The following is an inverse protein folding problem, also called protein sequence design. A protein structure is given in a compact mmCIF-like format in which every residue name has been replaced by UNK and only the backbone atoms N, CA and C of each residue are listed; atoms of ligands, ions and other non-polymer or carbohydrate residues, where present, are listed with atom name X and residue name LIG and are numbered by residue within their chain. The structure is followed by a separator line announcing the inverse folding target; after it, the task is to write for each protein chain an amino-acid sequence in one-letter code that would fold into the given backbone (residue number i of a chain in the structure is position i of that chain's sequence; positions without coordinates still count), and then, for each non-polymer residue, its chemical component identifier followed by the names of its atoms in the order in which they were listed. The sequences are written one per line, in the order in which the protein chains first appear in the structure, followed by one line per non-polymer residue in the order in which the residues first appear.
data_IF_300533810890
#
_entry.id   IF_300533810890
#
_cell.length_a   1.000
_cell.length_b   1.000
_cell.length_c   1.000
_cell.angle_alpha   90.00
_cell.angle_beta   90.00
_cell.angle_gamma   90.00
#
_symmetry.space_group_name_H-M   'P 1'
#
loop_
_entity.id
_entity.type
_entity.pdbx_description
1 polymer ?
#
# COMPACT_ATOMS: atom_id res chain seq x y z
N UNK A 1 51.30 -2.56 -3.26
CA UNK A 1 51.09 -2.38 -2.18
C UNK A 1 50.25 -0.81 -2.16
N UNK A 2 48.85 -0.81 -2.73
CA UNK A 2 47.97 -0.24 -2.46
C UNK A 2 46.62 -0.30 -1.41
N UNK A 3 46.85 -0.20 -0.28
CA UNK A 3 45.47 -0.36 0.20
C UNK A 3 44.18 0.02 -0.22
N UNK A 4 43.29 -0.51 -0.30
CA UNK A 4 42.01 -0.44 -0.61
C UNK A 4 41.39 0.47 0.22
N UNK A 5 40.58 1.44 0.60
CA UNK A 5 39.87 1.74 1.27
C UNK A 5 39.10 0.86 1.42
N UNK A 6 39.02 1.18 3.07
CA UNK A 6 37.67 0.17 3.88
C UNK A 6 36.42 0.89 3.56
N UNK A 7 35.24 0.46 3.46
CA UNK A 7 34.46 0.78 3.32
C UNK A 7 34.05 1.14 4.64
N UNK A 8 33.26 2.47 4.91
CA UNK A 8 32.53 2.70 6.38
C UNK A 8 31.60 2.08 6.98
N UNK A 9 31.69 1.43 8.20
CA UNK A 9 30.68 0.26 8.86
C UNK A 9 29.27 1.28 8.60
N UNK A 10 28.52 0.26 8.39
CA UNK A 10 26.88 1.43 8.49
C UNK A 10 26.47 1.09 9.99
N UNK A 11 26.66 1.57 10.70
CA UNK A 11 26.59 1.46 12.25
C UNK A 11 25.33 2.67 12.69
N UNK A 12 24.08 1.69 13.06
CA UNK A 12 23.10 2.24 13.95
C UNK A 12 22.09 2.09 13.88
N UNK A 13 21.24 1.52 12.73
CA UNK A 13 19.70 0.93 11.99
C UNK A 13 19.61 -0.53 13.29
N UNK A 14 18.14 -0.37 14.10
CA UNK A 14 17.90 -1.64 15.29
C UNK A 14 17.32 -2.15 13.86
N UNK A 15 17.64 -3.45 14.55
CA UNK A 15 17.09 -4.70 13.96
C UNK A 15 15.87 -5.06 13.80
N UNK A 16 14.70 -4.79 13.03
CA UNK A 16 13.41 -5.14 13.55
C UNK A 16 12.78 -6.10 12.44
N UNK A 17 12.38 -6.92 12.95
CA UNK A 17 11.22 -8.01 12.11
C UNK A 17 9.92 -7.55 12.35
N UNK A 18 9.69 -7.92 10.78
CA UNK A 18 7.89 -8.10 10.91
C UNK A 18 7.27 -8.96 11.49
N UNK A 19 5.56 -8.97 12.24
CA UNK A 19 4.65 -9.92 12.05
C UNK A 19 3.32 -9.54 11.49
N UNK A 20 2.85 -9.85 10.57
CA UNK A 20 1.92 -9.28 10.10
C UNK A 20 0.58 -10.78 10.63
N UNK A 21 -0.50 -10.23 11.29
CA UNK A 21 -1.51 -11.06 11.83
C UNK A 21 -2.64 -10.76 10.75
N UNK A 22 -2.58 -12.49 10.58
CA UNK A 22 -3.68 -12.91 9.31
C UNK A 22 -4.45 -14.15 9.77
N UNK A 23 -4.66 -14.75 11.10
CA UNK A 23 -5.20 -15.53 11.53
C UNK A 23 -6.92 -15.53 11.81
N UNK A 24 -7.08 -14.63 12.59
CA UNK A 24 -8.51 -14.40 12.65
C UNK A 24 -9.72 -15.12 11.53
N UNK A 25 -10.93 -15.22 12.23
CA UNK A 25 -12.00 -16.06 11.32
C UNK A 25 -12.83 -15.59 10.39
N UNK A 26 -12.80 -13.61 10.74
CA UNK A 26 -13.74 -12.92 10.35
C UNK A 26 -15.17 -13.13 10.21
N UNK A 27 -15.50 -13.15 11.41
CA UNK A 27 -17.40 -13.90 11.95
C UNK A 27 -18.09 -12.37 11.17
N UNK A 28 -17.79 -11.25 11.53
CA UNK A 28 -18.99 -9.70 11.23
C UNK A 28 -18.89 -9.48 9.65
N UNK A 29 -17.65 -9.91 8.77
CA UNK A 29 -17.56 -10.32 7.33
C UNK A 29 -18.14 -11.23 6.87
N UNK A 30 -18.55 -12.68 7.03
CA UNK A 30 -18.62 -13.45 6.60
C UNK A 30 -18.30 -14.64 5.96
N UNK A 31 -16.85 -14.02 5.65
CA UNK A 31 -16.00 -14.68 4.85
C UNK A 31 -14.71 -14.23 4.77
N UNK A 32 -13.10 -14.88 4.74
CA UNK A 32 -12.48 -14.76 5.33
C UNK A 32 -11.52 -13.14 4.66
N UNK A 33 -11.29 -12.50 5.54
CA UNK A 33 -11.76 -10.89 4.78
C UNK A 33 -9.97 -10.87 4.73
N UNK A 34 -9.00 -11.86 4.56
CA UNK A 34 -7.69 -11.38 4.71
C UNK A 34 -7.56 -12.12 2.94
N UNK A 35 -8.46 -12.38 2.23
CA UNK A 35 -9.08 -13.00 0.89
C UNK A 35 -9.65 -12.00 0.03
N UNK A 36 -9.69 -11.15 0.71
CA UNK A 36 -10.90 -9.98 -0.20
C UNK A 36 -9.51 -9.29 -0.65
N UNK A 37 -9.93 -9.03 -1.79
CA UNK A 37 -9.04 -8.45 -3.01
C UNK A 37 -9.33 -7.01 -3.22
N UNK A 38 -8.12 -5.75 -2.91
CA UNK A 38 -8.18 -4.58 -2.78
C UNK A 38 -7.35 -4.94 -4.18
N UNK A 39 -7.34 -3.78 -5.14
CA UNK A 39 -6.78 -3.52 -6.06
C UNK A 39 -5.63 -4.89 -6.52
N UNK A 40 -6.19 -6.19 -6.77
CA UNK A 40 -5.84 -7.55 -7.57
C UNK A 40 -4.98 -8.01 -6.56
N UNK A 41 -4.79 -7.56 -5.29
CA UNK A 41 -3.94 -8.34 -4.28
C UNK A 41 -4.88 -8.12 -2.95
N UNK A 42 -4.78 -9.87 -2.98
CA UNK A 42 -5.71 -10.08 -1.38
C UNK A 42 -4.81 -9.22 -0.35
N UNK A 43 -5.70 -9.20 0.59
CA UNK A 43 -5.34 -7.83 2.31
C UNK A 43 -4.18 -8.30 2.71
N UNK A 44 -4.30 -9.84 3.08
CA UNK A 44 -2.94 -10.59 3.25
C UNK A 44 -1.77 -10.10 2.41
N UNK A 45 -1.56 -10.35 1.19
CA UNK A 45 -0.76 -10.53 0.58
C UNK A 45 -0.31 -8.74 0.30
N UNK A 46 -1.30 -8.08 0.23
CA UNK A 46 -0.53 -6.46 0.01
C UNK A 46 0.47 -5.71 1.58
N UNK A 47 -0.42 -6.35 2.59
CA UNK A 47 -0.06 -6.94 4.14
C UNK A 47 1.48 -6.92 4.31
N UNK A 48 1.35 -8.37 3.65
CA UNK A 48 3.16 -9.04 3.59
C UNK A 48 3.80 -8.15 2.87
N UNK A 49 3.60 -7.48 1.51
CA UNK A 49 4.44 -6.99 0.23
C UNK A 49 4.85 -5.28 1.37
N UNK A 50 4.27 -4.95 1.91
CA UNK A 50 4.90 -3.94 2.75
C UNK A 50 5.42 -3.84 3.78
N UNK A 51 5.63 -5.46 4.57
CA UNK A 51 6.25 -5.41 5.35
C UNK A 51 7.77 -6.20 4.56
N UNK A 52 8.00 -6.85 3.64
CA UNK A 52 9.02 -6.50 3.20
C UNK A 52 9.72 -5.59 2.46
N UNK A 53 8.75 -4.51 2.03
CA UNK A 53 9.40 -3.48 1.46
C UNK A 53 9.91 -2.35 2.25
N UNK A 54 9.35 -2.47 3.77
CA UNK A 54 9.99 -1.82 4.85
C UNK A 54 11.16 -2.77 5.24
N UNK A 55 12.24 -2.09 5.83
CA UNK A 55 13.56 -2.39 6.31
C UNK A 55 13.45 -3.30 7.56
N UNK A 56 12.75 -4.09 7.38
CA UNK A 56 12.15 -5.35 8.06
C UNK A 56 12.30 -6.75 7.65
N UNK A 57 13.07 -7.53 9.12
CA UNK A 57 13.58 -8.92 8.55
C UNK A 57 14.03 -9.46 9.67
N UNK A 58 13.61 -10.75 9.90
CA UNK A 58 12.21 -11.55 8.79
C UNK A 58 11.35 -11.03 8.76
N UNK A 59 10.10 -11.82 7.91
CA UNK A 59 9.03 -10.91 7.69
C UNK A 59 7.47 -12.14 8.45
N UNK A 60 7.11 -12.01 9.70
CA UNK A 60 6.59 -13.35 10.02
C UNK A 60 5.06 -13.03 9.46
N UNK A 61 4.26 -13.98 8.67
CA UNK A 61 3.24 -14.18 8.54
C UNK A 61 2.58 -14.85 9.27
N UNK A 62 1.56 -14.33 10.34
CA UNK A 62 0.71 -15.18 11.46
C UNK A 62 -0.63 -16.02 10.47
N UNK A 63 -0.88 -17.28 10.48
CA UNK A 63 -2.19 -17.67 9.84
C UNK A 63 -2.88 -18.71 11.24
N UNK A 64 -3.90 -18.72 10.29
CA UNK A 64 -4.97 -19.65 11.27
C UNK A 64 -6.32 -20.10 11.08
N UNK A 65 -7.43 -19.45 11.25
CA UNK A 65 -9.14 -20.35 10.51
C UNK A 65 -8.65 -20.38 9.31
N UNK A 66 -8.05 -19.92 7.94
CA UNK A 66 -7.92 -20.16 7.03
C UNK A 66 -6.71 -20.22 6.28
N UNK A 67 -5.86 -20.85 6.66
CA UNK A 67 -4.52 -21.23 6.97
C UNK A 67 -3.80 -21.23 5.41
N UNK A 68 -4.67 -22.70 4.54
CA UNK A 68 -4.66 -22.66 3.36
C UNK A 68 -4.66 -21.63 2.48
N UNK A 69 -5.75 -21.06 2.27
CA UNK A 69 -5.95 -20.82 1.33
C UNK A 69 -5.29 -19.03 2.03
N UNK A 70 -5.31 -18.61 2.49
CA UNK A 70 -4.24 -17.75 3.31
C UNK A 70 -2.73 -17.51 2.67
N UNK A 71 -2.44 -18.78 3.24
CA UNK A 71 -0.63 -19.30 2.72
C UNK A 71 -0.48 -19.64 1.11
N UNK A 72 -1.63 -19.66 0.52
CA UNK A 72 -1.51 -19.71 -0.52
C UNK A 72 -1.37 -18.24 -1.79
N UNK A 73 -1.94 -17.08 -1.22
CA UNK A 73 -1.94 -15.81 -1.57
C UNK A 73 -0.80 -15.40 -1.34
N UNK A 74 0.43 -16.09 -0.07
CA UNK A 74 1.04 -15.65 -0.07
C UNK A 74 2.53 -16.69 -0.53
N UNK A 75 2.31 -17.02 -1.60
CA UNK A 75 3.13 -18.05 -2.56
C UNK A 75 4.14 -17.14 -3.44
N UNK A 76 5.64 -17.06 -3.25
CA UNK A 76 6.39 -16.66 -3.99
C UNK A 76 6.68 -15.25 -3.12
N UNK A 77 6.21 -14.97 -2.21
CA UNK A 77 6.67 -13.78 -1.33
C UNK A 77 7.62 -14.13 -0.46
N UNK A 78 9.15 -14.13 0.03
CA UNK A 78 9.55 -14.14 1.27
C UNK A 78 9.52 -14.24 2.12
N UNK A 79 8.54 -14.23 3.07
CA UNK A 79 8.05 -14.29 4.17
C UNK A 79 8.14 -15.50 5.05
N UNK A 80 8.50 -15.90 6.48
CA UNK A 80 7.73 -16.74 7.14
C UNK A 80 6.12 -16.80 7.41
N UNK A 81 5.75 -18.31 7.73
CA UNK A 81 5.11 -18.62 8.12
C UNK A 81 4.77 -19.42 9.12
N UNK A 82 3.31 -18.38 10.46
CA UNK A 82 4.02 -19.19 11.64
C UNK A 82 2.10 -19.57 11.55
N UNK A 83 2.05 -20.90 11.50
CA UNK A 83 0.20 -20.99 11.73
C UNK A 83 -0.23 -21.19 13.24
N UNK A 84 -0.80 -20.18 14.11
CA UNK A 84 -1.76 -20.68 15.21
C UNK A 84 -2.72 -21.30 15.01
N UNK A 85 -2.02 -22.50 15.54
CA UNK A 85 -3.88 -23.68 15.44
C UNK A 85 -4.68 -23.59 16.60
N UNK A 86 -4.37 -22.59 17.55
CA UNK A 86 -5.44 -22.00 18.59
C UNK A 86 -5.70 -20.89 18.20
N UNK A 87 -6.21 -20.44 17.27
CA UNK A 87 -6.65 -18.90 16.67
C UNK A 87 -8.19 -18.69 17.20
N UNK A 88 -8.31 -19.59 17.73
CA UNK A 88 -10.10 -19.08 18.26
C UNK A 88 -9.65 -18.58 19.86
N UNK A 89 -7.97 -18.50 20.25
CA UNK A 89 -7.44 -17.81 21.30
C UNK A 89 -7.73 -16.31 21.42
N UNK A 90 -8.36 -15.95 20.00
CA UNK A 90 -8.04 -14.65 19.83
C UNK A 90 -6.88 -13.67 19.56
N UNK A 91 -6.87 -12.50 19.46
CA UNK A 91 -6.02 -11.81 18.97
C UNK A 91 -4.57 -11.96 19.70
N UNK A 92 -4.83 -11.98 20.72
CA UNK A 92 -3.52 -12.47 21.66
C UNK A 92 -2.69 -13.76 21.36
N UNK A 93 -3.38 -14.79 20.91
CA UNK A 93 -3.15 -16.26 20.63
C UNK A 93 -2.19 -15.75 19.45
N UNK A 94 -2.88 -15.27 18.30
CA UNK A 94 -1.87 -14.82 16.99
C UNK A 94 -0.69 -14.20 17.35
N UNK A 95 -0.59 -12.96 18.21
CA UNK A 95 0.46 -12.03 18.48
C UNK A 95 1.48 -13.19 19.13
N UNK A 96 1.29 -13.83 20.41
CA UNK A 96 2.04 -14.83 20.90
C UNK A 96 2.59 -15.57 20.01
N UNK A 97 1.65 -16.03 18.93
CA UNK A 97 2.36 -17.28 18.21
C UNK A 97 3.46 -16.34 16.99
N UNK A 98 3.50 -15.23 16.81
CA UNK A 98 4.10 -14.21 15.96
C UNK A 98 5.22 -13.89 16.56
N UNK A 99 5.34 -13.75 17.96
CA UNK A 99 6.53 -13.36 18.64
C UNK A 99 7.46 -14.21 19.05
N UNK A 100 6.33 -15.53 18.90
CA UNK A 100 7.21 -17.01 19.75
C UNK A 100 8.73 -16.97 17.86
N UNK A 101 7.70 -17.15 16.76
CA UNK A 101 8.26 -17.04 15.63
C UNK A 101 9.28 -16.42 15.31
N UNK A 102 9.10 -15.14 15.35
CA UNK A 102 9.82 -13.75 15.55
C UNK A 102 11.16 -14.64 16.80
N UNK A 103 11.07 -14.88 17.66
CA UNK A 103 12.70 -14.96 18.27
C UNK A 103 13.20 -16.32 17.60
N UNK A 104 12.64 -17.45 17.23
CA UNK A 104 12.96 -18.62 17.08
C UNK A 104 14.14 -17.96 16.09
N UNK A 105 13.71 -17.58 14.66
CA UNK A 105 14.01 -17.21 13.33
C UNK A 105 15.18 -15.97 13.76
N UNK A 106 15.12 -14.78 14.59
CA UNK A 106 15.66 -13.29 14.49
C UNK A 106 15.78 -13.49 15.91
N UNK A 107 16.81 -14.30 16.59
CA UNK A 107 17.00 -14.14 18.66
C UNK A 107 17.80 -12.93 18.36
N UNK A 108 18.30 -11.87 17.55
CA UNK A 108 18.85 -10.99 17.83
C UNK A 108 18.31 -9.48 17.48
N UNK A 109 17.09 -9.58 16.60
CA UNK A 109 15.90 -9.03 16.58
C UNK A 109 15.64 -7.61 17.55
N UNK A 110 16.05 -7.09 17.42
CA UNK A 110 15.65 -5.35 18.49
C UNK A 110 14.26 -4.82 18.88
N UNK A 111 13.46 -5.26 17.67
CA UNK A 111 12.02 -4.68 18.00
C UNK A 111 11.41 -5.63 16.72
N UNK A 112 9.87 -5.86 16.94
CA UNK A 112 9.16 -6.14 16.19
C UNK A 112 8.13 -5.19 15.81
N UNK A 113 7.90 -4.94 14.71
CA UNK A 113 6.54 -3.96 13.73
C UNK A 113 5.60 -4.71 13.52
N UNK A 114 4.57 -4.46 14.19
CA UNK A 114 3.09 -5.51 14.20
C UNK A 114 2.17 -4.81 13.37
N UNK A 115 2.07 -5.83 12.03
CA UNK A 115 0.68 -5.43 10.98
C UNK A 115 -0.26 -5.94 10.67
N UNK A 116 -1.70 -5.50 10.56
CA UNK A 116 -2.98 -6.55 10.15
C UNK A 116 -3.16 -6.97 8.96
N UNK A 117 -3.36 -7.73 8.54
CA UNK A 117 -3.72 -8.00 7.20
C UNK A 117 -5.08 -7.14 6.82
N UNK A 118 -5.65 -6.67 7.66
CA UNK A 118 -7.19 -5.56 7.28
C UNK A 118 -6.86 -4.39 7.21
N UNK A 119 -5.86 -3.70 7.10
CA UNK A 119 -5.55 -2.83 6.93
C UNK A 119 -4.73 -1.96 5.48
N UNK A 120 -5.84 -2.40 4.71
CA UNK A 120 -5.24 -2.07 3.39
C UNK A 120 -4.72 -0.88 3.25
N UNK A 121 -5.39 0.20 3.96
CA UNK A 121 -4.82 2.28 3.01
C UNK A 121 -3.03 2.01 3.82
N UNK A 122 -3.04 1.17 4.27
CA UNK A 122 -1.57 1.34 5.28
C UNK A 122 -0.52 1.89 4.36
N UNK A 123 0.55 2.75 4.33
CA UNK A 123 1.92 3.54 3.45
C UNK A 123 2.79 2.49 3.84
N UNK A 124 3.92 2.67 3.01
CA UNK A 124 5.37 1.99 3.61
C UNK A 124 5.58 3.45 4.08
N UNK A 125 5.23 4.77 3.56
CA UNK A 125 6.02 5.82 4.60
C UNK A 125 6.00 5.87 5.48
N UNK A 126 4.68 5.53 5.99
CA UNK A 126 4.16 5.43 7.61
C UNK A 126 5.36 4.67 8.24
N UNK A 127 5.08 3.20 7.53
CA UNK A 127 6.25 2.39 8.15
C UNK A 127 7.23 2.73 8.35
N UNK A 128 7.74 3.65 7.66
CA UNK A 128 8.90 4.05 7.49
C UNK A 128 9.11 5.27 8.77
N UNK A 129 8.41 5.87 8.62
CA UNK A 129 8.05 7.04 9.70
C UNK A 129 8.45 6.08 10.97
N UNK A 130 7.72 5.37 11.43
CA UNK A 130 7.75 4.56 12.48
C UNK A 130 9.05 3.79 12.66
N UNK A 131 9.37 3.33 12.04
CA UNK A 131 11.02 2.78 11.90
C UNK A 131 11.97 3.89 12.15
N UNK A 132 11.80 4.96 11.53
CA UNK A 132 12.89 6.46 12.48
C UNK A 132 12.56 6.67 13.52
N UNK A 133 11.10 6.66 13.78
CA UNK A 133 10.96 7.18 14.99
C UNK A 133 11.64 6.33 16.31
N UNK A 134 11.33 4.92 15.82
CA UNK A 134 11.60 3.89 17.08
C UNK A 134 13.15 3.79 17.00
N UNK A 135 14.08 4.09 16.20
CA UNK A 135 15.60 4.28 16.09
C UNK A 135 15.84 5.24 17.13
N UNK A 136 15.31 6.40 17.12
CA UNK A 136 15.68 7.43 18.48
C UNK A 136 16.32 6.05 20.00
N UNK A 137 16.84 7.24 20.15
CA UNK A 137 17.52 6.67 22.15
C UNK A 137 16.56 7.01 22.97
N UNK A 138 16.40 5.79 23.54
CA UNK A 138 14.95 6.20 24.71
C UNK A 138 13.78 5.25 24.18
N UNK A 139 13.45 5.26 22.99
CA UNK A 139 12.42 5.08 22.47
C UNK A 139 12.27 3.11 22.07
N UNK A 140 10.81 3.07 23.05
CA UNK A 140 11.05 1.46 23.00
C UNK A 140 9.75 1.16 22.40
N UNK A 141 9.01 1.59 22.42
CA UNK A 141 7.90 1.35 21.46
C UNK A 141 7.02 2.76 20.42
N UNK A 142 6.74 2.37 19.42
CA UNK A 142 6.35 3.25 18.50
C UNK A 142 5.34 3.28 17.66
N UNK A 143 3.94 3.92 17.61
CA UNK A 143 2.51 3.80 17.49
C UNK A 143 2.04 4.73 16.32
N UNK A 144 1.00 4.49 15.61
CA UNK A 144 0.29 5.24 14.65
C UNK A 144 -0.85 6.04 16.04
N UNK A 145 -1.02 6.86 15.70
CA UNK A 145 -1.88 7.97 16.23
C UNK A 145 -2.99 8.10 15.42
N UNK A 146 -4.17 7.79 15.48
CA UNK A 146 -5.11 8.22 14.53
C UNK A 146 -6.83 8.37 14.97
N UNK A 147 -6.76 9.80 14.78
CA UNK A 147 -7.62 10.94 15.39
C UNK A 147 -7.97 10.66 16.50
N UNK A 148 -6.96 10.66 17.38
CA UNK A 148 -6.98 10.67 19.10
C UNK A 148 -6.76 9.13 19.38
N UNK A 149 -6.68 7.83 18.70
CA UNK A 149 -6.67 6.77 19.04
C UNK A 149 -5.04 6.38 18.95
N UNK A 150 -4.80 6.02 19.72
CA UNK A 150 -3.25 5.26 19.27
C UNK A 150 -3.29 3.07 18.89
N UNK A 151 -2.57 3.35 18.17
CA UNK A 151 -2.91 1.54 17.52
C UNK A 151 -1.82 1.28 16.53
N UNK A 152 -1.90 -0.10 15.70
CA UNK A 152 -1.23 -0.59 14.93
C UNK A 152 -1.37 -0.18 13.76
N UNK A 153 -0.65 0.25 12.40
CA UNK A 153 1.02 -0.46 12.71
C UNK A 153 2.02 -0.01 13.95
N UNK A 154 2.21 -1.03 14.39
CA UNK A 154 3.14 -0.33 16.05
C UNK A 154 4.45 -0.93 15.87
N UNK A 155 5.66 -0.67 16.62
CA UNK A 155 7.07 -1.43 16.83
C UNK A 155 6.81 -1.18 18.17
N UNK A 156 7.53 -2.73 18.85
CA UNK A 156 7.57 -2.85 20.09
C UNK A 156 9.01 -3.52 20.26
N UNK A 157 9.81 -3.12 21.13
CA UNK A 157 11.46 -2.95 21.01
C UNK A 157 11.44 -4.70 21.92
N UNK A 158 11.95 -4.81 21.68
CA UNK A 158 12.54 -6.65 22.67
C UNK A 158 12.19 -6.64 24.02
N UNK A 159 12.38 -5.91 25.07
CA UNK A 159 11.77 -5.70 25.93
C UNK A 159 10.35 -6.14 26.40
N UNK A 160 9.31 -5.67 25.43
CA UNK A 160 8.16 -5.71 24.96
C UNK A 160 7.32 -7.03 24.79
N UNK A 161 8.46 -8.23 24.07
CA UNK A 161 8.28 -9.12 23.50
C UNK A 161 7.48 -10.20 25.06
N UNK A 162 7.93 -10.69 25.84
CA UNK A 162 7.52 -10.95 27.21
C UNK A 162 5.81 -10.28 27.65
N UNK A 163 5.45 -9.06 27.48
CA UNK A 163 4.53 -8.15 27.70
C UNK A 163 3.63 -8.97 26.55
N UNK A 164 3.75 -8.81 25.32
CA UNK A 164 3.34 -9.47 24.32
C UNK A 164 2.57 -11.32 24.10
N UNK A 165 3.91 -11.76 24.62
CA UNK A 165 3.73 -13.12 24.93
C UNK A 165 3.23 -13.99 26.41
N UNK A 166 2.71 -12.63 26.98
CA UNK A 166 1.83 -13.01 27.63
C UNK A 166 0.84 -12.10 28.26
N UNK A 167 -0.23 -11.64 26.74
CA UNK A 167 -1.18 -11.09 26.42
C UNK A 167 -2.62 -12.42 26.41
N UNK A 168 -3.33 -12.22 26.57
CA UNK A 168 -4.81 -13.22 26.83
C UNK A 168 -6.04 -12.54 26.25
N UNK A 169 -6.79 -13.71 25.76
CA UNK A 169 -7.87 -13.33 25.03
C UNK A 169 -8.09 -12.45 23.76
N UNK A 170 -8.91 -11.16 23.95
CA UNK A 170 -9.20 -10.69 22.53
C UNK A 170 -8.40 -9.43 22.72
N UNK A 171 -7.69 -9.37 23.75
CA UNK A 171 -6.16 -7.65 24.65
C UNK A 171 -6.06 -8.18 23.16
N UNK A 172 -5.23 -7.12 22.25
CA UNK A 172 -4.29 -6.79 21.17
C UNK A 172 -2.93 -6.18 21.87
N UNK A 173 -2.36 -5.79 20.65
CA UNK A 173 -0.91 -4.93 21.30
C UNK A 173 -1.04 -3.53 21.87
N UNK A 174 -2.56 -3.16 21.10
CA UNK A 174 -2.85 -2.08 21.78
C UNK A 174 -3.44 -1.27 23.12
N UNK A 175 -3.46 -3.02 24.07
CA UNK A 175 -3.26 -2.50 25.48
C UNK A 175 -2.13 -2.84 26.13
N UNK A 176 -0.59 -2.41 25.67
CA UNK A 176 0.41 -1.84 25.92
C UNK A 176 0.69 -0.81 25.14
N UNK A 177 0.00 -0.34 24.43
CA UNK A 177 0.02 1.19 23.97
C UNK A 177 -0.69 2.02 24.50
N UNK A 178 -1.61 1.94 25.24
CA UNK A 178 -2.42 2.77 25.98
C UNK A 178 -1.83 3.54 27.25
N UNK A 179 -0.70 3.24 27.49
CA UNK A 179 -0.25 3.90 28.45
C UNK A 179 1.17 4.58 27.67
N UNK A 180 1.03 5.67 27.83
CA UNK A 180 1.84 7.10 27.64
C UNK A 180 2.59 7.01 28.63
N UNK A 181 3.84 6.65 27.71
CA UNK A 181 4.98 6.49 28.75
C UNK A 181 6.36 7.28 28.16
N UNK A 182 7.62 7.86 28.41
CA UNK A 182 8.77 8.69 27.77
C UNK A 182 9.55 7.79 26.80
N UNK A 183 9.06 6.41 26.29
CA UNK A 183 9.94 5.39 25.54
C UNK A 183 8.57 5.37 24.57
N UNK A 184 7.44 5.51 24.66
CA UNK A 184 6.46 5.36 23.67
C UNK A 184 6.24 6.92 22.92
N UNK A 185 6.88 6.90 21.69
CA UNK A 185 6.83 7.82 20.82
C UNK A 185 4.96 7.81 19.29
N UNK A 186 4.30 8.35 19.43
CA UNK A 186 2.99 8.73 18.30
C UNK A 186 3.17 9.16 17.17
N UNK A 187 3.44 9.07 16.33
CA UNK A 187 3.06 9.11 14.80
C UNK A 187 1.34 9.51 14.16
N UNK A 188 1.96 11.00 14.50
CA UNK A 188 -0.08 11.72 13.62
C UNK A 188 -0.11 10.71 12.12
N UNK A 189 -1.41 10.61 11.79
CA UNK A 189 -1.52 9.90 10.19
C UNK A 189 -3.10 10.20 10.45
N UNK A 190 -3.32 10.81 9.36
CA UNK A 190 -4.88 10.59 8.21
C UNK A 190 -5.10 9.33 7.60
N UNK A 191 -4.36 8.77 7.77
CA UNK A 191 -4.49 6.94 6.75
C UNK A 191 -5.44 6.41 7.85
N UNK A 192 -6.64 6.36 7.37
CA UNK A 192 -7.66 5.80 7.80
C UNK A 192 -7.21 4.42 8.36
N UNK A 193 -7.38 4.43 9.86
CA UNK A 193 -7.22 3.10 10.25
C UNK A 193 -8.17 2.32 10.39
N UNK A 194 -9.03 2.40 9.50
CA UNK A 194 -10.50 1.78 9.62
C UNK A 194 -9.64 0.50 9.05
N UNK A 195 -9.98 -0.51 9.64
CA UNK A 195 -9.88 -2.36 9.42
C UNK A 195 -11.38 -2.59 8.67
N UNK A 196 -10.92 -3.43 7.84
CA UNK A 196 -12.12 -4.11 6.90
C UNK A 196 -13.08 -5.36 7.68
N UNK A 197 -13.95 -5.18 8.40
CA UNK A 197 -14.29 -6.05 9.36
C UNK A 197 -15.91 -6.27 9.03
N UNK A 198 -16.74 -5.68 8.07
CA UNK A 198 -17.77 -5.80 7.53
C UNK A 198 -18.11 -5.72 6.13
N UNK A 199 -19.08 -6.22 5.21
CA UNK A 199 -19.09 -6.28 4.05
C UNK A 199 -19.11 -4.81 3.90
N UNK A 200 -20.11 -3.86 4.38
CA UNK A 200 -20.31 -2.89 4.23
C UNK A 200 -19.28 -2.01 4.56
N UNK A 201 -17.99 -2.30 5.30
CA UNK A 201 -16.38 -1.93 5.25
C UNK A 201 -15.86 -1.63 4.11
N UNK A 202 -15.73 -3.04 3.05
CA UNK A 202 -15.28 -3.33 2.39
C UNK A 202 -15.99 -2.94 0.87
N UNK A 203 -16.91 -2.63 0.84
CA UNK A 203 -17.66 -2.13 0.10
C UNK A 203 -17.57 -0.66 0.07
N UNK A 204 -17.37 0.44 1.26
CA UNK A 204 -16.75 1.49 1.19
C UNK A 204 -15.79 1.58 0.63
N UNK A 205 -14.64 0.34 0.83
CA UNK A 205 -13.45 0.28 0.66
C UNK A 205 -12.88 0.70 -0.93
N UNK A 206 -14.43 -0.30 -1.67
CA UNK A 206 -14.17 -0.37 -2.96
C UNK A 206 -15.39 0.43 -3.66
N UNK A 207 -15.79 1.38 -3.24
CA UNK A 207 -16.65 1.90 -3.97
C UNK A 207 -15.96 3.26 -4.72
N UNK A 208 -16.51 3.46 -5.33
CA UNK A 208 -15.65 4.63 -6.84
C UNK A 208 -16.36 6.25 -5.89
N UNK A 209 -15.36 6.46 -4.88
CA UNK A 209 -15.72 7.84 -4.65
C UNK A 209 -15.77 8.78 -5.05
N UNK A 210 -16.31 9.85 -5.73
CA UNK A 210 -16.01 11.40 -6.08
C UNK A 210 -14.31 12.01 -6.14
N UNK A 211 -13.90 12.25 -7.19
CA UNK A 211 -12.79 12.60 -7.49
C UNK A 211 -12.21 14.11 -6.64
N UNK A 212 -11.46 13.93 -5.84
CA UNK A 212 -11.16 15.60 -4.94
C UNK A 212 -11.48 16.76 -5.44
N UNK A 213 -11.86 17.96 -5.07
CA UNK A 213 -11.95 19.09 -6.05
C UNK A 213 -10.92 19.48 -6.40
N UNK A 214 -9.78 19.61 -6.00
CA UNK A 214 -8.44 19.48 -6.29
C UNK A 214 -7.56 19.11 -7.33
N UNK A 215 -8.14 17.59 -7.53
CA UNK A 215 -7.67 16.49 -8.45
C UNK A 215 -8.64 17.11 -9.91
N UNK A 216 -10.15 17.51 -9.14
CA UNK A 216 -11.02 17.91 -10.86
C UNK A 216 -10.20 19.38 -11.36
N UNK A 217 -10.45 20.18 -10.54
CA UNK A 217 -9.51 21.22 -11.31
C UNK A 217 -8.14 21.25 -11.84
N UNK A 218 -7.20 20.29 -11.28
CA UNK A 218 -6.02 20.29 -12.15
C UNK A 218 -6.63 19.19 -13.23
N UNK A 219 -7.39 18.74 -13.25
CA UNK A 219 -7.74 17.87 -14.57
C UNK A 219 -8.45 18.79 -15.70
N UNK A 220 -8.95 19.86 -15.32
CA UNK A 220 -9.68 20.69 -15.73
C UNK A 220 -8.47 22.01 -16.36
N UNK A 221 -7.54 21.86 -15.85
CA UNK A 221 -6.27 23.15 -15.92
C UNK A 221 -5.18 22.58 -17.27
N UNK A 222 -5.20 21.07 -16.30
CA UNK A 222 -3.60 20.38 -16.87
C UNK A 222 -4.16 19.14 -17.19
N UNK A 223 -3.70 18.50 -18.19
CA UNK A 223 -3.81 17.35 -18.47
C UNK A 223 -2.66 16.21 -18.65
N UNK A 224 -1.60 16.98 -17.97
CA UNK A 224 0.02 16.12 -17.85
C UNK A 224 -0.22 15.33 -16.57
N UNK A 225 0.41 13.82 -16.67
CA UNK A 225 0.18 13.00 -15.96
C UNK A 225 0.92 12.08 -15.99
N UNK A 226 1.78 11.12 -15.29
CA UNK A 226 2.51 9.73 -14.99
C UNK A 226 1.93 8.78 -14.85
N UNK A 227 1.15 8.10 -15.31
CA UNK A 227 0.90 6.57 -15.34
C UNK A 227 1.90 5.65 -15.43
N UNK A 228 2.75 4.95 -13.94
CA UNK A 228 3.23 4.21 -13.26
C UNK A 228 2.53 3.00 -13.44
N UNK A 229 3.31 1.52 -13.95
CA UNK A 229 3.06 0.30 -14.46
C UNK A 229 4.32 -0.67 -14.45
N UNK A 230 3.65 -1.65 -13.36
CA UNK A 230 4.84 -3.02 -13.31
C UNK A 230 5.41 -3.74 -14.67
N UNK A 231 6.58 -4.06 -14.57
CA UNK A 231 7.43 -4.78 -15.35
C UNK A 231 7.11 -6.25 -15.00
N UNK A 232 7.62 -6.90 -15.98
CA UNK A 232 7.66 -8.70 -15.71
C UNK A 232 8.37 -8.92 -13.70
N UNK A 233 9.06 -8.25 -13.40
CA UNK A 233 10.18 -8.03 -12.39
C UNK A 233 9.54 -7.21 -11.25
N UNK A 234 8.62 -6.92 -11.47
CA UNK A 234 7.97 -6.01 -10.34
C UNK A 234 7.68 -4.34 -10.48
N UNK A 235 9.45 -4.77 -10.96
CA UNK A 235 9.89 -3.12 -11.34
C UNK A 235 8.50 -1.70 -11.82
N UNK A 236 9.09 -0.56 -11.40
CA UNK A 236 7.84 0.58 -12.20
C UNK A 236 8.47 1.25 -13.20
N UNK A 237 7.80 1.59 -13.81
CA UNK A 237 7.93 1.97 -15.32
C UNK A 237 6.92 3.28 -15.52
N UNK A 238 7.54 4.67 -15.48
CA UNK A 238 6.99 5.68 -15.87
C UNK A 238 6.46 5.87 -17.03
N UNK A 239 5.23 6.53 -17.36
CA UNK A 239 4.53 6.55 -18.16
C UNK A 239 4.08 8.46 -18.70
N UNK A 240 5.07 8.89 -19.32
CA UNK A 240 4.06 10.81 -19.53
C UNK A 240 3.02 10.60 -20.31
N UNK A 241 1.81 10.81 -19.72
CA UNK A 241 0.56 11.10 -20.72
C UNK A 241 -0.23 11.79 -20.30
N UNK A 242 -1.11 12.17 -21.31
CA UNK A 242 -2.79 12.95 -20.89
C UNK A 242 -3.25 12.01 -20.33
N UNK A 243 -3.98 12.59 -19.50
CA UNK A 243 -5.17 12.00 -19.15
C UNK A 243 -6.63 12.76 -19.25
N UNK A 244 -7.62 11.81 -19.64
CA UNK A 244 -9.00 12.39 -20.14
C UNK A 244 -10.27 11.91 -19.03
N UNK A 245 -10.54 12.57 -18.50
CA UNK A 245 -11.62 12.85 -18.17
C UNK A 245 -12.88 12.67 -18.36
N UNK A 246 -13.34 11.18 -18.02
CA UNK A 246 -15.10 11.49 -17.63
C UNK A 246 -15.91 11.36 -16.96
N UNK A 247 -16.40 12.46 -16.25
CA UNK A 247 -17.15 12.56 -14.81
C UNK A 247 -16.13 12.33 -13.97
N UNK A 248 -16.27 11.34 -13.31
CA UNK A 248 -15.67 11.36 -12.09
C UNK A 248 -14.23 9.79 -12.69
N UNK A 249 -14.33 9.09 -13.74
CA UNK A 249 -13.42 8.32 -14.64
C UNK A 249 -12.42 9.01 -14.73
N UNK A 250 -11.30 8.51 -14.49
CA UNK A 250 -9.69 9.08 -15.38
C UNK A 250 -9.47 8.05 -16.21
N UNK A 251 -9.23 8.21 -17.53
CA UNK A 251 -9.26 7.63 -18.61
C UNK A 251 -7.78 7.45 -19.21
N UNK A 252 -6.75 6.98 -20.09
CA UNK A 252 -5.66 7.10 -20.83
C UNK A 252 -6.53 6.44 -22.00
N UNK A 253 -5.32 7.00 -23.27
CA UNK A 253 -5.37 6.76 -24.61
C UNK A 253 -3.82 5.88 -24.68
N UNK A 254 -3.82 4.53 -25.58
CA UNK A 254 -2.65 4.51 -25.75
C UNK A 254 -2.73 3.38 -26.80
N UNK A 255 -1.17 3.11 -27.78
CA UNK A 255 -1.43 1.83 -28.66
C UNK A 255 -1.53 0.82 -27.73
N UNK A 256 -2.06 -0.51 -28.27
CA UNK A 256 -2.46 -1.51 -28.04
C UNK A 256 -0.94 -2.46 -27.72
N UNK A 257 -0.09 -2.26 -28.91
CA UNK A 257 1.07 -2.73 -28.93
C UNK A 257 2.12 -1.92 -27.85
N UNK A 258 2.01 -0.75 -27.29
CA UNK A 258 2.62 -0.12 -26.13
C UNK A 258 3.39 -1.07 -24.64
N UNK A 259 4.27 -0.81 -24.15
CA UNK A 259 4.86 -1.56 -22.93
C UNK A 259 3.90 -1.11 -21.74
N UNK A 260 3.26 -0.14 -21.85
CA UNK A 260 2.24 -0.20 -20.85
C UNK A 260 1.20 -1.17 -20.65
N UNK A 261 0.41 -1.12 -22.19
CA UNK A 261 -0.66 -2.09 -22.19
C UNK A 261 -0.19 -3.43 -22.21
N UNK A 262 1.49 -3.63 -22.24
CA UNK A 262 1.53 -5.55 -22.45
C UNK A 262 2.04 -5.54 -20.57
N UNK A 263 2.43 -4.02 -20.01
CA UNK A 263 2.31 -4.37 -18.59
C UNK A 263 0.99 -4.60 -17.80
N UNK A 264 0.59 -4.02 -18.15
CA UNK A 264 -1.43 -4.13 -17.56
C UNK A 264 -1.70 -5.31 -17.91
N UNK A 265 -1.73 -6.02 -18.75
CA UNK A 265 -2.19 -7.54 -19.26
C UNK A 265 -1.80 -8.60 -18.37
N UNK A 266 -0.30 -7.86 -17.62
CA UNK A 266 0.10 -8.96 -16.86
C UNK A 266 -0.16 -8.74 -15.26
N UNK A 267 0.06 -7.84 -15.11
CA UNK A 267 -0.82 -6.92 -13.94
C UNK A 267 -1.47 -5.46 -13.71
N UNK A 268 -2.46 -5.58 -13.35
CA UNK A 268 -3.29 -4.69 -13.64
C UNK A 268 -2.69 -3.26 -13.10
N UNK A 269 -2.32 -3.45 -11.78
CA UNK A 269 -1.65 -2.55 -11.08
C UNK A 269 -1.07 -1.03 -11.29
N UNK A 270 -1.18 0.45 -11.01
CA UNK A 270 -1.14 1.44 -12.06
C UNK A 270 -0.76 2.23 -10.52
N UNK A 271 -0.16 3.29 -10.86
CA UNK A 271 -0.73 4.78 -9.92
C UNK A 271 -0.83 5.81 -11.10
N UNK A 272 -1.12 6.80 -10.70
CA UNK A 272 -0.67 7.63 -11.68
C UNK A 272 -0.70 9.61 -10.67
N UNK A 273 0.80 9.68 -11.17
CA UNK A 273 -0.07 11.20 -10.57
C UNK A 273 0.21 12.00 -11.54
N UNK A 274 -0.21 12.72 -11.06
CA UNK A 274 -1.00 14.10 -11.68
C UNK A 274 -0.19 15.28 -10.61
N UNK A 275 0.38 16.27 -11.63
CA UNK A 275 1.45 17.69 -10.82
C UNK A 275 1.02 18.99 -11.02
N UNK A 276 0.97 19.40 -10.48
CA UNK A 276 0.59 21.07 -9.95
C UNK A 276 1.92 21.99 -10.56
N UNK A 277 1.79 21.60 -11.41
CA UNK A 277 3.45 22.75 -12.29
C UNK A 277 4.84 21.52 -11.82
N UNK A 278 5.81 22.52 -12.46
CA UNK A 278 7.19 21.70 -12.54
C UNK A 278 7.70 22.59 -11.76
N UNK A 279 7.83 23.59 -10.89
CA UNK A 279 8.83 24.09 -10.16
C UNK A 279 9.70 23.66 -9.31
N UNK A 280 10.43 24.35 -8.83
CA UNK A 280 11.88 24.20 -7.79
C UNK A 280 11.78 23.29 -6.35
N UNK A 281 10.21 23.97 -6.36
CA UNK A 281 9.79 23.85 -4.82
C UNK A 281 8.77 22.27 -4.90
N UNK A 282 9.00 21.40 -3.59
CA UNK A 282 8.36 20.10 -3.90
C UNK A 282 6.87 20.22 -4.75
N UNK A 283 7.05 18.96 -5.68
CA UNK A 283 5.96 18.91 -6.51
C UNK A 283 4.14 18.58 -5.62
N UNK A 284 3.26 19.64 -5.48
CA UNK A 284 2.19 19.48 -5.27
C UNK A 284 1.44 18.64 -6.53
N UNK A 285 -0.02 18.38 -5.82
CA UNK A 285 -0.83 17.39 -7.16
C UNK A 285 -0.96 16.67 -6.38
N UNK A 286 -1.78 15.54 -6.81
CA UNK A 286 -1.79 13.79 -6.36
C UNK A 286 -1.78 12.52 -7.00
N UNK A 287 -1.67 11.55 -6.10
CA UNK A 287 -1.17 10.72 -6.71
C UNK A 287 -2.43 9.90 -6.57
N UNK A 288 -2.52 9.24 -7.82
CA UNK A 288 -4.36 7.97 -7.55
C UNK A 288 -3.26 6.88 -8.10
N UNK A 289 -3.58 5.72 -6.85
CA UNK A 289 -3.90 4.46 -6.65
C UNK A 289 -4.49 3.58 -7.58
N UNK A 290 -4.37 2.38 -8.32
CA UNK A 290 -5.38 1.68 -8.25
C UNK A 290 -5.20 0.43 -9.85
N UNK A 291 -5.71 0.11 -10.36
CA UNK A 291 -5.82 -0.70 -11.57
C UNK A 291 -6.73 0.14 -13.11
N UNK A 292 -5.54 -0.54 -13.61
CA UNK A 292 -5.80 -0.25 -15.12
C UNK A 292 -6.83 -1.11 -15.97
N UNK A 293 -7.79 -0.86 -16.62
CA UNK A 293 -8.98 -2.26 -17.39
C UNK A 293 -8.60 -1.11 -18.46
N UNK A 294 -7.92 -2.42 -19.50
CA UNK A 294 -8.22 -2.18 -21.12
C UNK A 294 -9.21 -2.89 -21.65
N UNK A 295 -9.41 -1.76 -22.77
CA UNK A 295 -11.31 -1.40 -23.57
C UNK A 295 -10.52 -0.76 -24.33
N UNK A 296 -11.46 -1.70 -25.38
CA UNK A 296 -11.74 -1.50 -26.60
C UNK A 296 -12.65 -0.56 -26.62
N UNK A 297 -12.43 0.78 -27.32
CA UNK A 297 -13.79 1.71 -27.70
C UNK A 297 -13.83 2.14 -29.11
N UNK A 298 -14.91 2.86 -29.61
CA UNK A 298 -15.05 2.93 -30.79
C UNK A 298 -14.79 4.69 -30.87
N UNK A 299 -14.76 4.81 -30.39
CA UNK A 299 -14.39 6.60 -30.21
C UNK A 299 -13.58 6.77 -29.16
N UNK A 300 -12.57 8.30 -28.94
CA UNK A 300 -12.23 8.80 -27.47
C UNK A 300 -13.30 9.70 -27.40
N UNK A 301 -12.70 9.97 -25.57
CA UNK A 301 -13.90 11.19 -25.55
C UNK A 301 -13.82 12.41 -25.72
N UNK A 302 -14.18 13.03 -25.81
CA UNK A 302 -13.99 14.45 -26.67
C UNK A 302 -12.78 15.28 -25.84
N UNK A 303 -11.79 15.54 -26.74
CA UNK A 303 -10.62 16.44 -26.32
C UNK A 303 -11.40 17.74 -25.34
N UNK A 304 -10.80 17.62 -24.38
CA UNK A 304 -10.71 19.39 -23.67
C UNK A 304 -10.29 20.65 -24.30
N UNK A 305 -11.30 21.40 -24.59
CA UNK A 305 -11.04 22.61 -25.33
C UNK A 305 -10.03 23.93 -24.56
N UNK A 306 -8.83 23.14 -24.03
CA UNK A 306 -7.71 23.99 -23.40
C UNK A 306 -5.98 23.85 -24.76
N UNK A 307 -6.06 25.48 -24.86
CA UNK A 307 -5.19 25.43 -25.85
C UNK A 307 -3.63 24.36 -24.96
N UNK A 308 -3.65 23.15 -25.77
CA UNK A 308 -2.34 22.73 -25.63
C UNK A 308 -2.06 22.74 -27.27
N UNK A 309 -0.05 22.92 -26.79
CA UNK A 309 0.38 22.80 -27.90
C UNK A 309 -0.26 22.33 -29.63
N UNK A 310 -0.94 22.55 -30.47
CA UNK A 310 -1.53 21.89 -32.04
C UNK A 310 -2.04 21.07 -31.98
N UNK A 311 -2.83 20.57 -31.49
CA UNK A 311 -4.52 19.70 -31.50
C UNK A 311 -5.17 20.34 -32.61
N UNK A 312 -4.97 20.49 -33.93
CA UNK A 312 -5.36 20.51 -35.12
C UNK A 312 -6.46 19.87 -35.71
N UNK A 313 -7.20 19.84 -35.77
CA UNK A 313 -8.85 18.82 -36.29
C UNK A 313 -8.32 17.76 -36.37
N UNK A 314 -7.22 17.49 -37.50
CA UNK A 314 -6.26 16.66 -38.45
C UNK A 314 -5.78 15.58 -37.15
N UNK A 315 -5.16 15.78 -36.27
CA UNK A 315 -4.25 15.04 -35.22
C UNK A 315 -6.21 14.44 -34.28
N UNK A 316 -7.04 15.23 -34.20
CA UNK A 316 -8.12 14.58 -33.21
C UNK A 316 -9.04 13.65 -34.25
N UNK A 317 -8.81 13.68 -35.38
CA UNK A 317 -9.33 12.55 -36.63
C UNK A 317 -8.69 11.38 -36.55
N UNK A 318 -6.97 11.41 -36.85
CA UNK A 318 -6.47 10.33 -37.09
C UNK A 318 -5.82 9.45 -35.57
N UNK A 319 -6.54 10.27 -34.44
CA UNK A 319 -6.39 9.60 -33.25
C UNK A 319 -7.98 8.73 -33.00
N UNK A 320 -8.97 9.68 -33.70
CA UNK A 320 -10.13 8.44 -33.09
C UNK A 320 -10.18 7.37 -34.51
N UNK A 321 -9.75 7.97 -35.98
CA UNK A 321 -9.78 6.60 -36.76
C UNK A 321 -8.43 5.33 -36.09
N UNK A 322 -7.84 5.96 -35.54
CA UNK A 322 -6.99 4.61 -34.76
C UNK A 322 -7.41 3.93 -33.77
N UNK A 323 -8.45 4.97 -33.21
CA UNK A 323 -9.38 4.22 -31.87
C UNK A 323 -10.41 3.22 -32.21
N UNK A 324 -11.23 3.64 -33.65
CA UNK A 324 -11.80 2.53 -34.72
C UNK A 324 -11.58 1.44 -34.98
N UNK A 325 -9.82 1.65 -35.99
CA UNK A 325 -9.08 0.40 -36.17
C UNK A 325 -8.60 -0.31 -34.84
N UNK A 326 -8.68 -0.32 -33.90
CA UNK A 326 -7.65 -1.19 -32.74
C UNK A 326 -6.92 -0.75 -32.04
N UNK A 327 -6.17 -0.11 -33.14
CA UNK A 327 -4.76 0.07 -33.24
C UNK A 327 -4.35 0.91 -31.45
N UNK A 328 -5.20 1.79 -31.15
CA UNK A 328 -5.50 2.35 -30.01
C UNK A 328 -6.56 2.19 -29.12
N UNK A 329 -6.18 1.67 -27.65
CA UNK A 329 -7.33 1.43 -26.78
C UNK A 329 -7.07 2.63 -25.80
N UNK A 330 -8.00 2.35 -25.23
CA UNK A 330 -8.69 2.89 -23.45
C UNK A 330 -7.68 2.12 -22.48
N UNK A 331 -7.20 3.04 -21.70
CA UNK A 331 -7.11 2.02 -20.28
C UNK A 331 -8.09 2.98 -18.86
N UNK A 332 -9.32 2.29 -18.72
CA UNK A 332 -10.02 2.54 -17.75
C UNK A 332 -9.31 2.97 -15.85
N UNK A 333 -8.81 3.43 -15.45
CA UNK A 333 -8.59 3.82 -13.69
C UNK A 333 -9.50 3.53 -12.79
N UNK A 334 -9.41 2.50 -12.25
CA UNK A 334 -10.45 2.31 -11.31
C UNK A 334 -9.57 2.60 -9.80
N UNK A 335 -10.15 3.41 -9.25
CA UNK A 335 -9.13 4.21 -8.15
C UNK A 335 -9.36 3.35 -7.21
N UNK A 336 -8.03 2.84 -6.43
CA UNK A 336 -8.39 2.55 -4.78
C UNK A 336 -8.14 3.23 -3.61
N UNK A 337 -7.47 4.60 -4.03
CA UNK A 337 -6.70 5.63 -3.60
C UNK A 337 -6.38 6.67 -4.41
N UNK A 338 -6.51 7.99 -3.40
CA UNK A 338 -5.91 9.34 -4.01
C UNK A 338 -5.83 10.11 -3.00
N UNK A 339 -4.32 10.58 -2.92
CA UNK A 339 -3.57 11.40 -2.41
C UNK A 339 -3.00 12.57 -2.53
N UNK A 340 -3.18 13.52 -1.56
CA UNK A 340 -2.77 14.70 -2.22
C UNK A 340 -1.19 14.81 -1.90
N UNK A 341 -0.22 15.10 -2.79
CA UNK A 341 1.44 16.01 -2.58
C UNK A 341 1.35 16.96 -1.83
N UNK A 342 2.43 16.75 -1.43
CA UNK A 342 2.68 18.62 -0.98
C UNK A 342 2.33 18.94 0.23
N UNK A 343 1.60 18.25 1.03
CA UNK A 343 1.12 18.54 2.62
C UNK A 343 1.77 17.64 3.25
N UNK A 344 3.47 17.60 3.37
CA UNK A 344 3.75 16.89 4.96
C UNK A 344 4.77 18.13 5.43
#
# INVERSE_FOLDING_TARGET
MRGNPTTPAENGARRVAAIVLAAGEARRMGRPKQLLELSGESLVRRAARLSLAAPCAPSVVVTGAYAGDVEAELAGLEVDIARNPDWRSGLAGSLRTGVAALRDRAPDAEGALVLLADQPRISLALLRRLLAAFASPGIERAACLYAGSVGVPAIFGREYFEALASLSGDRGAKSLLAQATEDLVTIETDEPASDVDTPEDYAALTADAPLPEGLRGLLEEHTRSFLVSLRGDGSPTVHPMTALRQGDELVFNTYRKSAKARNLERDPRIAVAYLDGYGPVEPSGYLVEGRGEIRRANALPPARGGAGPRSGEGVQRRAQERVRSGKRILIDVRRDAVRELGRD
#
